data_IF_077933459630
#
_entry.id   IF_077933459630
#
_cell.length_a   1.000
_cell.length_b   1.000
_cell.length_c   1.000
_cell.angle_alpha   90.00
_cell.angle_beta   90.00
_cell.angle_gamma   90.00
#
_symmetry.space_group_name_H-M   'P 1'
#
loop_
_entity.id
_entity.type
_entity.pdbx_description
1 polymer ?
#
# COMPACT_ATOMS: atom_id res chain seq x y z
N UNK A 1 -5.17 -0.39 -13.73
CA UNK A 1 -4.44 0.23 -14.91
C UNK A 1 -3.57 -0.67 -15.70
N UNK A 2 -2.96 -1.44 -15.27
CA UNK A 2 -1.83 -2.40 -15.74
C UNK A 2 -2.88 -3.29 -17.05
N UNK A 3 -3.90 -3.71 -16.35
CA UNK A 3 -5.32 -4.25 -17.56
C UNK A 3 -5.64 -3.77 -18.88
N UNK A 4 -5.63 -1.93 -18.38
CA UNK A 4 -5.92 -1.36 -19.40
C UNK A 4 -4.55 -0.79 -20.43
N UNK A 5 -3.92 -1.54 -20.46
CA UNK A 5 -2.33 -1.34 -20.91
C UNK A 5 -1.54 -0.17 -20.89
N UNK A 6 -1.76 0.39 -19.67
CA UNK A 6 -0.73 1.93 -19.15
C UNK A 6 0.50 1.00 -18.29
N UNK A 7 1.59 1.36 -19.17
CA UNK A 7 2.79 1.34 -19.05
C UNK A 7 3.63 1.42 -17.60
N UNK A 8 3.50 0.81 -16.77
CA UNK A 8 4.69 1.04 -15.56
C UNK A 8 5.86 1.21 -15.19
N UNK A 9 6.76 1.42 -14.53
CA UNK A 9 8.10 2.21 -14.94
C UNK A 9 8.45 2.35 -13.19
N UNK A 10 9.33 1.78 -12.77
CA UNK A 10 9.96 1.71 -11.11
C UNK A 10 11.22 1.92 -11.31
N UNK A 11 11.52 2.55 -10.14
CA UNK A 11 13.31 2.98 -9.69
C UNK A 11 13.40 2.89 -8.50
N UNK A 12 14.82 2.30 -8.41
CA UNK A 12 15.75 1.99 -7.35
C UNK A 12 14.85 0.51 -6.90
N UNK A 13 14.95 0.14 -5.44
CA UNK A 13 14.70 -1.18 -4.92
C UNK A 13 16.02 -1.74 -4.63
N UNK A 14 16.34 -3.47 -4.09
CA UNK A 14 17.48 -3.70 -3.91
C UNK A 14 18.05 -3.32 -5.24
N UNK A 15 19.79 -4.10 -5.15
CA UNK A 15 20.41 -3.66 -6.70
C UNK A 15 20.21 -4.83 -7.13
N UNK A 16 19.43 -6.10 -6.68
CA UNK A 16 19.28 -7.24 -7.69
C UNK A 16 18.24 -7.42 -8.80
N UNK A 17 19.04 -7.99 -10.04
CA UNK A 17 18.22 -8.10 -11.19
C UNK A 17 17.25 -8.57 -11.03
N UNK A 18 16.10 -8.50 -10.78
CA UNK A 18 14.78 -8.84 -11.12
C UNK A 18 13.52 -7.80 -11.60
N UNK A 19 12.43 -9.04 -11.68
CA UNK A 19 11.04 -7.85 -11.65
C UNK A 19 11.12 -7.18 -9.79
N UNK A 20 10.18 -6.01 -10.35
CA UNK A 20 9.37 -4.79 -9.14
C UNK A 20 8.55 -4.63 -8.89
N UNK A 21 7.80 -4.89 -8.01
CA UNK A 21 6.68 -4.05 -7.64
C UNK A 21 6.57 -3.03 -7.21
N UNK A 22 6.04 -1.88 -8.03
CA UNK A 22 6.02 -0.54 -7.77
C UNK A 22 4.80 -0.10 -6.60
N UNK A 23 3.80 -0.50 -6.02
CA UNK A 23 2.90 -0.58 -5.14
C UNK A 23 2.85 -2.32 -4.74
N UNK A 24 2.62 -2.01 -3.48
CA UNK A 24 2.25 -3.31 -2.63
C UNK A 24 1.80 -2.74 -1.09
N UNK A 25 1.04 -3.72 -0.27
CA UNK A 25 0.30 -3.86 0.58
C UNK A 25 -0.88 -3.37 0.91
N UNK A 26 -1.26 -1.98 0.22
CA UNK A 26 -2.54 -1.77 0.56
C UNK A 26 -3.43 -1.46 -1.20
N UNK A 27 -2.84 -2.21 -2.04
CA UNK A 27 -3.58 -2.21 -3.42
C UNK A 27 -4.70 -2.37 -3.30
N UNK A 28 -5.45 -1.61 -4.11
CA UNK A 28 -7.10 -1.52 -4.13
C UNK A 28 -7.77 -1.02 -3.14
N UNK A 29 -7.28 -1.32 -1.35
CA UNK A 29 -8.16 -0.90 -0.32
C UNK A 29 -8.57 -0.12 -0.09
N UNK A 30 -8.99 0.36 0.83
CA UNK A 30 -9.28 1.65 1.80
C UNK A 30 -8.34 1.80 2.71
N UNK A 31 -7.33 2.42 2.65
CA UNK A 31 -6.52 2.78 3.62
C UNK A 31 -6.89 4.61 4.44
N UNK A 32 -6.84 4.25 5.66
CA UNK A 32 -7.08 4.97 6.73
C UNK A 32 -5.74 5.42 7.33
N UNK A 33 -5.39 6.42 7.58
CA UNK A 33 -4.23 7.15 8.87
C UNK A 33 -4.78 6.40 10.31
N UNK A 34 -3.24 6.76 11.13
CA UNK A 34 -3.70 5.73 12.44
C UNK A 34 -4.54 6.92 13.26
N UNK A 35 -4.37 8.46 12.94
CA UNK A 35 -5.31 9.16 13.60
C UNK A 35 -6.50 9.42 13.71
N UNK A 36 -6.94 8.81 11.93
CA UNK A 36 -8.41 8.48 11.75
C UNK A 36 -8.95 7.43 12.78
N UNK A 37 -8.38 5.99 12.63
CA UNK A 37 -8.47 4.90 13.31
C UNK A 37 -8.60 5.55 15.01
N UNK A 38 -7.79 6.23 15.54
CA UNK A 38 -8.00 6.50 16.88
C UNK A 38 -9.19 7.53 17.11
N UNK A 39 -9.30 7.73 15.96
CA UNK A 39 -10.61 9.39 16.60
C UNK A 39 -11.96 8.25 16.37
N UNK A 40 -12.15 6.85 15.47
CA UNK A 40 -13.31 6.10 15.64
C UNK A 40 -13.10 5.60 17.52
N UNK A 41 -11.99 5.18 17.75
CA UNK A 41 -11.76 3.94 18.60
C UNK A 41 -12.00 5.48 19.66
N UNK A 42 -11.97 6.77 19.61
CA UNK A 42 -12.16 7.32 21.35
C UNK A 42 -13.51 7.69 20.84
N UNK A 43 -14.44 7.64 19.91
CA UNK A 43 -15.78 8.07 20.21
C UNK A 43 -16.91 6.59 19.98
N UNK A 44 -16.26 5.59 20.33
CA UNK A 44 -16.48 4.43 20.55
C UNK A 44 -16.63 4.27 21.92
N UNK A 45 -15.35 4.51 22.09
CA UNK A 45 -15.15 4.36 23.96
C UNK A 45 -15.84 5.35 24.58
N UNK A 46 -16.76 6.79 23.94
CA UNK A 46 -17.87 7.68 24.74
C UNK A 46 -19.13 6.95 24.61
N UNK A 47 -19.08 6.70 23.36
CA UNK A 47 -20.86 6.07 23.18
C UNK A 47 -21.11 4.38 24.22
N UNK A 48 -20.00 3.93 24.18
CA UNK A 48 -20.02 2.86 25.20
C UNK A 48 -20.14 3.42 26.59
N UNK A 49 -19.34 4.31 26.71
CA UNK A 49 -19.43 4.81 28.36
C UNK A 49 -20.63 6.06 28.85
N UNK A 50 -21.21 6.31 27.45
CA UNK A 50 -22.10 6.87 27.85
C UNK A 50 -23.28 6.06 28.23
N UNK A 51 -23.27 4.91 27.62
CA UNK A 51 -25.06 3.78 27.46
C UNK A 51 -24.26 2.75 28.44
N UNK A 52 -23.46 3.02 29.02
CA UNK A 52 -23.36 2.34 30.79
C UNK A 52 -24.03 2.62 31.93
N UNK A 53 -24.35 3.94 31.70
CA UNK A 53 -25.21 4.74 32.95
C UNK A 53 -26.91 4.63 32.69
N UNK A 54 -26.85 4.12 31.29
CA UNK A 54 -28.25 3.91 30.70
C UNK A 54 -29.29 2.49 31.10
N UNK A 55 -30.23 1.96 31.33
CA UNK A 55 -30.63 1.22 31.48
C UNK A 55 -31.11 -0.24 30.69
N UNK A 56 -30.19 0.20 29.72
CA UNK A 56 -29.75 -0.94 28.57
C UNK A 56 -28.77 -0.57 27.88
N UNK A 57 -27.43 -0.73 28.85
CA UNK A 57 -25.52 -0.66 28.42
C UNK A 57 -25.71 -1.45 26.95
N UNK A 58 -24.85 -0.93 25.89
CA UNK A 58 -24.53 -1.40 24.96
C UNK A 58 -23.55 -2.49 24.92
N UNK A 59 -22.91 -2.94 26.04
CA UNK A 59 -21.87 -3.83 26.17
C UNK A 59 -22.02 -3.91 27.28
N UNK A 60 -21.77 -5.19 28.19
CA UNK A 60 -21.55 -5.74 29.52
C UNK A 60 -20.30 -5.39 30.21
N UNK A 61 -20.42 -5.14 31.35
CA UNK A 61 -18.64 -4.89 31.79
C UNK A 61 -17.77 -5.35 31.58
N UNK A 62 -17.88 -6.94 31.47
CA UNK A 62 -16.61 -7.99 30.88
C UNK A 62 -16.33 -7.93 29.18
N UNK A 63 -17.21 -7.48 29.00
CA UNK A 63 -17.53 -6.82 26.97
C UNK A 63 -16.53 -5.81 26.64
N UNK A 64 -17.03 -4.91 27.85
CA UNK A 64 -15.85 -3.60 28.02
C UNK A 64 -14.77 -3.75 28.10
N UNK A 65 -14.55 -4.63 29.36
CA UNK A 65 -13.19 -4.88 29.20
C UNK A 65 -12.36 -5.41 28.14
N UNK A 66 -12.93 -6.37 27.84
CA UNK A 66 -12.28 -7.20 26.71
C UNK A 66 -12.31 -6.35 25.45
N UNK A 67 -13.04 -5.67 24.99
CA UNK A 67 -13.12 -4.51 24.15
C UNK A 67 -11.76 -3.37 23.90
N UNK A 68 -11.72 -3.02 25.85
CA UNK A 68 -10.60 -2.12 26.20
C UNK A 68 -9.73 -2.35 26.07
N UNK A 69 -9.35 -3.79 26.42
CA UNK A 69 -8.15 -4.30 26.52
C UNK A 69 -7.10 -4.64 25.27
N UNK A 70 -8.08 -5.26 24.25
CA UNK A 70 -7.45 -5.20 23.10
C UNK A 70 -8.11 -4.25 22.08
N UNK A 71 -8.20 -2.85 22.69
CA UNK A 71 -8.25 -1.53 21.73
C UNK A 71 -6.51 -1.19 20.98
N UNK A 72 -6.27 -1.09 20.01
CA UNK A 72 -5.15 -0.85 19.37
C UNK A 72 -4.38 0.27 19.71
N UNK A 73 -5.04 1.24 20.68
CA UNK A 73 -4.82 2.34 21.71
C UNK A 73 -3.38 2.21 21.83
N UNK A 74 -2.44 1.12 22.52
CA UNK A 74 -1.55 1.17 22.65
C UNK A 74 -0.81 0.71 21.48
N UNK A 75 -1.05 0.16 20.26
CA UNK A 75 -0.49 0.06 18.77
C UNK A 75 -0.52 1.34 18.45
N UNK A 76 -1.43 2.26 18.76
CA UNK A 76 -1.38 3.47 18.11
C UNK A 76 0.15 4.68 18.91
N UNK A 77 0.49 4.17 19.35
CA UNK A 77 1.37 4.97 20.55
C UNK A 77 3.19 4.83 19.80
N UNK A 78 3.35 3.14 18.78
CA UNK A 78 4.29 3.24 18.70
C UNK A 78 4.45 3.83 17.02
N UNK A 79 3.49 4.48 15.97
CA UNK A 79 4.09 5.43 14.88
C UNK A 79 2.74 6.61 15.47
N UNK A 80 3.17 7.65 14.70
CA UNK A 80 2.48 8.78 14.50
C UNK A 80 2.21 8.94 13.03
N UNK A 81 3.05 7.98 12.05
CA UNK A 81 3.25 7.87 10.87
C UNK A 81 2.36 6.53 10.15
N UNK A 82 1.46 5.95 10.10
CA UNK A 82 0.80 4.68 9.75
C UNK A 82 -0.26 4.68 8.72
N UNK A 83 -0.60 4.13 8.62
CA UNK A 83 -1.92 3.77 7.52
C UNK A 83 -2.48 2.15 7.61
N UNK A 84 -3.60 2.08 8.08
CA UNK A 84 -3.99 0.48 7.64
C UNK A 84 -5.17 0.32 6.91
N UNK A 85 -5.06 -1.05 6.28
CA UNK A 85 -5.63 -0.76 4.78
C UNK A 85 -6.86 -2.05 5.84
N UNK A 86 -8.25 -1.01 5.70
CA UNK A 86 -9.41 -1.68 6.61
C UNK A 86 -10.32 -2.38 5.70
N UNK A 87 -10.16 -2.31 4.21
CA UNK A 87 -10.97 -3.00 2.90
C UNK A 87 -10.30 -3.97 2.00
N UNK A 88 -10.55 -4.95 1.85
CA UNK A 88 -9.78 -5.64 0.91
C UNK A 88 -10.39 -5.52 -1.11
N UNK A 89 -10.14 -5.01 -1.33
CA UNK A 89 -10.58 -4.65 -2.94
C UNK A 89 -9.99 -6.01 -3.30
N UNK A 90 -11.03 -6.32 -4.42
CA UNK A 90 -10.72 -7.60 -5.02
C UNK A 90 -11.42 -7.55 -7.02
N UNK A 91 -10.59 -8.42 -7.48
CA UNK A 91 -10.39 -8.30 -8.93
C UNK A 91 -12.01 -9.09 -9.22
N UNK A 92 -12.54 -8.28 -10.18
CA UNK A 92 -14.10 -8.49 -10.62
C UNK A 92 -13.86 -10.33 -11.35
N UNK A 93 -12.91 -10.36 -11.59
CA UNK A 93 -12.60 -11.61 -12.65
C UNK A 93 -11.83 -12.36 -11.67
N UNK A 94 -11.65 -12.13 -10.43
CA UNK A 94 -11.10 -13.46 -9.68
C UNK A 94 -11.62 -12.87 -7.64
N UNK A 95 -12.18 -13.03 -7.58
CA UNK A 95 -13.08 -12.57 -6.29
C UNK A 95 -12.87 -13.32 -5.18
N UNK A 96 -12.08 -14.21 -5.22
CA UNK A 96 -10.74 -14.59 -4.26
C UNK A 96 -10.03 -14.14 -3.23
N UNK A 97 -8.88 -13.35 -4.09
CA UNK A 97 -7.86 -12.97 -3.72
C UNK A 97 -7.65 -11.64 -3.52
N UNK A 98 -7.38 -11.01 -2.50
CA UNK A 98 -7.38 -9.46 -2.30
C UNK A 98 -6.46 -8.87 -3.02
N UNK A 99 -6.92 -7.98 -3.41
CA UNK A 99 -5.51 -7.27 -4.53
C UNK A 99 -4.28 -6.66 -3.68
N UNK A 100 -4.08 -6.58 -2.90
CA UNK A 100 -3.12 -6.07 -2.03
C UNK A 100 -2.35 -7.70 -2.26
N UNK A 101 -2.46 -8.72 -2.25
CA UNK A 101 -1.44 -10.18 -2.15
C UNK A 101 -1.38 -10.14 -3.84
N UNK A 102 -1.40 -9.53 -5.19
CA UNK A 102 -1.62 -9.76 -6.26
C UNK A 102 -0.38 -9.53 -6.75
N UNK A 103 0.95 -10.26 -6.87
CA UNK A 103 1.92 -9.26 -7.44
C UNK A 103 1.72 -8.84 -8.71
N UNK A 104 1.85 -7.76 -9.22
CA UNK A 104 2.10 -6.96 -10.34
C UNK A 104 3.70 -6.07 -10.83
N UNK A 105 4.48 -6.87 -11.24
CA UNK A 105 5.22 -6.20 -11.32
C UNK A 105 5.37 -5.26 -12.44
N UNK A 106 6.03 -4.20 -12.66
CA UNK A 106 6.49 -3.14 -13.24
C UNK A 106 6.64 -3.53 -14.61
N UNK A 107 6.65 -2.82 -15.64
CA UNK A 107 7.21 -3.34 -17.05
C UNK A 107 8.39 -3.37 -17.24
N UNK A 108 9.15 -2.12 -16.54
CA UNK A 108 10.17 -1.71 -16.69
C UNK A 108 10.84 -1.57 -15.07
N UNK A 109 11.94 -1.66 -15.02
CA UNK A 109 12.70 -0.89 -13.47
C UNK A 109 14.12 -0.68 -14.20
N UNK A 110 13.99 0.87 -13.64
CA UNK A 110 15.46 0.82 -12.93
C UNK A 110 16.37 1.88 -12.05
N UNK A 111 17.38 1.58 -11.95
CA UNK A 111 17.95 2.02 -10.97
C UNK A 111 18.16 3.73 -11.14
N UNK A 112 18.72 4.27 -9.90
CA UNK A 112 19.18 5.58 -9.79
C UNK A 112 20.12 5.96 -10.11
N UNK A 113 20.64 7.07 -10.93
CA UNK A 113 22.22 6.92 -11.38
C UNK A 113 22.56 8.00 -9.87
N UNK A 114 23.25 8.39 -9.83
CA UNK A 114 24.29 9.72 -9.18
C UNK A 114 23.34 11.13 -9.36
N UNK A 115 23.15 11.50 -11.09
CA UNK A 115 22.79 12.38 -11.72
C UNK A 115 21.05 12.17 -11.57
N UNK A 116 20.08 11.13 -11.69
CA UNK A 116 18.68 11.12 -11.06
C UNK A 116 18.65 11.06 -9.66
N UNK A 117 19.30 11.33 -8.65
CA UNK A 117 18.98 11.41 -7.67
C UNK A 117 19.46 12.73 -7.27
N UNK A 118 20.67 13.50 -7.39
CA UNK A 118 21.03 15.06 -7.59
C UNK A 118 19.81 16.44 -8.16
N UNK A 119 19.09 15.75 -9.61
CA UNK A 119 18.62 16.27 -10.55
C UNK A 119 16.99 15.31 -11.32
N UNK A 120 16.39 15.68 -10.51
CA UNK A 120 14.92 14.82 -10.60
C UNK A 120 14.57 15.20 -11.47
N UNK A 121 14.69 16.07 -12.41
CA UNK A 121 14.34 16.19 -14.04
C UNK A 121 14.63 15.26 -15.20
N UNK A 122 16.00 14.30 -14.93
CA UNK A 122 16.70 13.27 -15.04
C UNK A 122 16.03 11.98 -15.16
N UNK A 123 14.99 12.25 -13.61
CA UNK A 123 13.96 10.35 -13.29
C UNK A 123 13.70 10.85 -14.57
N UNK A 124 12.27 11.47 -14.93
CA UNK A 124 11.29 11.37 -16.05
C UNK A 124 12.23 11.17 -17.44
N UNK A 125 12.92 12.28 -17.37
CA UNK A 125 13.82 11.89 -18.69
C UNK A 125 14.06 10.13 -18.73
N UNK A 126 14.64 9.71 -18.32
CA UNK A 126 15.30 8.36 -18.05
C UNK A 126 14.15 7.61 -17.90
N UNK A 127 13.35 7.09 -17.40
CA UNK A 127 11.96 6.74 -17.72
C UNK A 127 11.01 7.15 -19.12
N UNK A 128 11.10 8.20 -19.63
CA UNK A 128 10.54 8.46 -21.36
C UNK A 128 12.08 7.58 -21.98
N UNK A 129 13.21 7.73 -21.61
CA UNK A 129 13.93 6.91 -22.71
C UNK A 129 14.15 5.72 -22.62
N UNK A 130 13.80 4.92 -21.63
CA UNK A 130 13.45 3.63 -21.30
C UNK A 130 12.37 2.99 -21.84
N UNK A 131 11.28 3.79 -21.78
CA UNK A 131 9.88 3.51 -22.46
C UNK A 131 9.16 3.43 -23.93
N UNK A 132 10.22 5.00 -24.05
CA UNK A 132 9.48 5.18 -25.34
C UNK A 132 10.70 5.24 -26.53
N UNK A 133 12.36 5.25 -25.91
CA UNK A 133 13.30 5.74 -26.88
C UNK A 133 13.48 4.44 -26.57
N UNK A 134 15.32 4.59 -26.79
CA UNK A 134 16.74 3.55 -27.09
C UNK A 134 17.06 2.95 -25.22
N UNK A 135 16.39 3.15 -24.51
CA UNK A 135 17.00 3.27 -23.07
C UNK A 135 16.73 1.80 -22.67
N UNK A 136 17.34 1.50 -21.90
CA UNK A 136 17.11 0.03 -21.08
C UNK A 136 16.74 -0.37 -19.99
N UNK A 137 15.58 -1.37 -19.82
CA UNK A 137 14.96 -1.54 -18.61
C UNK A 137 16.17 -2.43 -17.50
N UNK A 138 16.33 -2.00 -16.54
CA UNK A 138 16.95 -3.42 -16.06
C UNK A 138 16.92 -5.16 -16.22
N UNK A 139 17.79 -5.83 -15.99
CA UNK A 139 17.57 -7.18 -16.47
C UNK A 139 16.82 -7.93 -15.38
N UNK A 140 15.79 -8.68 -16.32
CA UNK A 140 14.53 -9.30 -15.01
C UNK A 140 13.57 -8.44 -14.79
N UNK A 141 13.46 -7.22 -15.51
CA UNK A 141 11.90 -6.27 -16.28
C UNK A 141 10.84 -7.27 -16.72
N UNK A 142 9.47 -7.12 -16.41
CA UNK A 142 8.55 -8.30 -17.62
C UNK A 142 8.48 -7.48 -18.88
N UNK A 143 8.74 -6.03 -19.30
CA UNK A 143 8.65 -6.01 -20.75
C UNK A 143 9.89 -4.93 -21.12
N UNK A 144 10.18 -4.71 -22.43
CA UNK A 144 11.04 -3.62 -22.35
C UNK A 144 11.97 -4.38 -22.84
N UNK A 145 13.25 -3.59 -23.59
CA UNK A 145 14.20 -4.03 -23.82
C UNK A 145 15.23 -4.34 -22.83
N UNK A 146 15.59 -5.88 -22.69
CA UNK A 146 15.96 -6.90 -21.53
C UNK A 146 15.27 -6.77 -20.39
N UNK A 147 14.14 -7.28 -20.54
CA UNK A 147 13.30 -8.00 -20.17
C UNK A 147 12.75 -9.12 -20.21
N UNK A 148 12.61 -10.08 -19.56
CA UNK A 148 12.51 -11.47 -19.49
C UNK A 148 10.95 -11.40 -20.73
N UNK A 149 11.17 -12.27 -21.45
CA UNK A 149 10.56 -12.63 -22.45
C UNK A 149 9.26 -14.17 -21.75
N UNK A 150 8.20 -12.95 -20.94
CA UNK A 150 7.32 -13.79 -20.68
C UNK A 150 6.70 -14.95 -22.07
#
# INVERSE_FOLDING_TARGET
>A
MKRQGVRTITFGGRPQKAPMQGVGGVKGGQSLGINYINGYIQQANKLISDSMNSSSPLLTIPEWKAFNASSPSTAATLSWSGNLNLRNEYDPEDGETPLQFVYEAAECRLFYTLDNYLERETVWQAAAKAMFGDGRCVEGSTKGKGSLNS
#
